data_IF_808247800222
#
_entry.id   IF_808247800222
#
_cell.length_a   1.000
_cell.length_b   1.000
_cell.length_c   1.000
_cell.angle_alpha   90.00
_cell.angle_beta   90.00
_cell.angle_gamma   90.00
#
_symmetry.space_group_name_H-M   'P 1'
#
loop_
_entity.id
_entity.type
_entity.pdbx_description
1 polymer ?
#
# COMPACT_ATOMS: atom_id res chain seq x y z
N UNK A 1 -13.28 5.09 -11.07
CA UNK A 1 -11.54 5.91 -10.34
C UNK A 1 -9.92 5.05 -10.12
N UNK A 2 -9.11 5.58 -10.33
CA UNK A 2 -8.02 4.35 -10.73
C UNK A 2 -7.33 5.01 -9.59
N UNK A 3 -6.89 4.24 -8.72
CA UNK A 3 -6.22 4.26 -7.31
C UNK A 3 -4.17 3.71 -8.18
N UNK A 4 -3.85 5.03 -7.96
CA UNK A 4 -2.28 5.27 -8.52
C UNK A 4 -1.36 4.35 -7.24
N UNK A 5 0.08 3.91 -8.05
CA UNK A 5 0.84 3.36 -7.21
C UNK A 5 1.68 3.98 -7.75
N UNK A 6 2.74 4.53 -6.81
CA UNK A 6 4.32 5.19 -6.91
C UNK A 6 5.00 4.50 -5.93
N UNK A 7 6.20 5.18 -6.57
CA UNK A 7 7.46 4.70 -4.97
C UNK A 7 7.23 6.47 -4.17
N UNK A 8 7.13 6.18 -2.66
CA UNK A 8 7.32 7.40 -2.13
C UNK A 8 8.29 8.48 -2.24
N UNK A 9 9.57 7.73 -2.93
CA UNK A 9 10.59 8.50 -3.30
C UNK A 9 10.36 10.21 -4.28
N UNK A 10 9.34 9.48 -5.35
CA UNK A 10 8.76 9.69 -6.76
C UNK A 10 8.14 11.70 -6.03
N UNK A 11 8.17 12.74 -6.57
CA UNK A 11 8.15 14.01 -6.35
C UNK A 11 6.41 13.99 -6.70
N UNK A 12 5.87 14.47 -5.07
CA UNK A 12 4.61 14.93 -5.01
C UNK A 12 3.68 15.27 -6.37
N UNK A 13 2.97 14.87 -6.60
CA UNK A 13 1.90 15.58 -8.09
C UNK A 13 1.00 16.03 -7.89
N UNK A 14 0.25 17.16 -8.49
CA UNK A 14 -1.37 17.21 -8.07
C UNK A 14 -2.24 16.47 -8.07
N UNK A 15 -1.87 15.36 -9.23
CA UNK A 15 -3.08 14.25 -9.49
C UNK A 15 -3.06 13.35 -8.48
N UNK A 16 -1.52 13.49 -7.50
CA UNK A 16 -1.85 12.19 -6.65
C UNK A 16 -3.00 11.96 -5.89
N UNK A 17 -3.52 13.34 -5.10
CA UNK A 17 -4.47 13.49 -4.27
C UNK A 17 -4.21 12.97 -2.95
N UNK A 18 -5.08 12.57 -2.35
CA UNK A 18 -4.10 12.10 -1.29
C UNK A 18 -3.08 11.06 -1.16
N UNK A 19 -2.00 11.10 -0.23
CA UNK A 19 -1.26 10.19 -0.50
C UNK A 19 -0.94 9.47 1.02
N UNK A 20 -0.98 8.09 0.35
CA UNK A 20 -1.16 7.05 1.54
C UNK A 20 0.06 5.99 1.72
N UNK A 21 0.88 5.89 2.68
CA UNK A 21 2.06 5.25 2.60
C UNK A 21 1.35 4.04 3.37
N UNK A 22 1.75 3.12 2.33
CA UNK A 22 1.02 1.35 3.09
C UNK A 22 2.25 0.85 3.19
N UNK A 23 3.53 0.84 4.04
CA UNK A 23 4.38 -0.14 4.12
C UNK A 23 4.36 0.06 5.56
N UNK A 24 5.22 -0.53 6.29
CA UNK A 24 5.36 -0.69 7.56
C UNK A 24 6.01 0.38 8.34
N UNK A 25 7.06 0.45 8.00
CA UNK A 25 8.31 1.17 8.34
C UNK A 25 8.33 2.66 7.89
N UNK A 26 8.49 3.58 8.12
CA UNK A 26 9.59 4.65 7.24
C UNK A 26 10.32 4.82 6.59
N UNK A 27 10.47 4.83 5.62
CA UNK A 27 11.87 4.80 4.83
C UNK A 27 13.11 5.96 5.85
N UNK A 28 14.50 5.27 5.51
CA UNK A 28 15.56 5.99 5.76
C UNK A 28 15.51 7.40 5.26
N UNK A 29 16.24 8.41 5.74
CA UNK A 29 16.47 9.27 4.98
C UNK A 29 15.82 10.31 4.47
N UNK A 30 14.26 10.17 4.31
CA UNK A 30 13.20 10.55 3.76
C UNK A 30 12.35 11.31 4.61
N UNK A 31 12.67 12.97 4.85
CA UNK A 31 11.59 13.60 5.52
C UNK A 31 10.29 13.38 5.09
N UNK A 32 9.56 13.28 6.57
CA UNK A 32 8.09 13.89 6.21
C UNK A 32 7.82 15.12 5.43
N UNK A 33 7.73 15.88 5.52
CA UNK A 33 7.81 16.82 4.29
C UNK A 33 7.80 16.75 3.08
N UNK A 34 8.73 16.50 2.86
CA UNK A 34 9.13 16.13 1.23
C UNK A 34 8.77 14.85 0.89
N UNK A 35 7.92 13.42 1.62
CA UNK A 35 7.09 12.53 1.39
C UNK A 35 5.58 13.17 1.01
N UNK A 36 5.17 14.15 2.04
CA UNK A 36 4.30 14.15 1.46
C UNK A 36 3.01 13.18 1.71
N UNK A 37 3.25 12.57 2.76
CA UNK A 37 1.84 11.76 3.17
C UNK A 37 1.32 12.44 4.07
N UNK A 38 -0.27 11.73 3.60
CA UNK A 38 -1.36 12.24 4.16
C UNK A 38 -2.04 11.28 5.07
N UNK A 39 -1.81 9.85 5.30
CA UNK A 39 -2.18 8.64 5.55
C UNK A 39 -1.35 8.12 5.32
N UNK A 40 -0.89 7.18 6.85
CA UNK A 40 -0.10 6.05 7.49
C UNK A 40 -1.32 4.84 8.06
N UNK A 41 -1.70 4.12 7.37
CA UNK A 41 -2.54 3.13 7.89
C UNK A 41 -1.21 1.57 8.64
N UNK A 42 -0.71 1.67 9.35
CA UNK A 42 0.18 0.47 9.55
C UNK A 42 -0.25 -1.09 9.34
N UNK A 43 -1.54 -1.20 10.21
CA UNK A 43 -2.00 -2.17 10.19
C UNK A 43 -3.07 -2.53 9.24
N UNK A 44 -2.29 -2.21 8.31
CA UNK A 44 -2.92 -2.64 6.56
C UNK A 44 -2.05 -3.36 5.20
N UNK A 45 -0.65 -3.22 6.24
CA UNK A 45 0.62 -3.39 5.81
C UNK A 45 0.48 -5.42 6.00
N UNK A 46 1.38 -5.70 5.00
CA UNK A 46 1.57 -7.97 5.17
C UNK A 46 2.55 -7.82 6.29
N UNK A 47 2.17 -9.06 7.16
CA UNK A 47 2.69 -9.44 8.67
C UNK A 47 4.14 -9.41 7.73
N UNK A 48 4.92 -9.74 9.27
CA UNK A 48 6.64 -9.38 9.11
C UNK A 48 6.73 -10.99 8.45
N UNK A 49 6.01 -11.88 8.63
CA UNK A 49 5.91 -13.62 8.30
C UNK A 49 5.58 -13.79 6.96
N UNK A 50 4.68 -13.11 6.42
CA UNK A 50 4.30 -13.22 4.45
C UNK A 50 5.35 -12.23 4.24
N UNK A 51 5.60 -11.03 5.06
CA UNK A 51 6.57 -10.08 4.29
C UNK A 51 8.01 -11.18 3.38
N UNK A 52 8.94 -11.81 5.06
CA UNK A 52 10.15 -12.72 4.85
C UNK A 52 9.33 -13.72 3.61
N UNK A 53 8.83 -14.28 3.98
CA UNK A 53 8.36 -15.67 2.85
C UNK A 53 8.44 -15.40 1.75
N UNK A 54 7.64 -14.09 1.40
CA UNK A 54 7.59 -13.65 -0.14
C UNK A 54 9.30 -13.24 -0.70
N UNK A 55 9.78 -12.08 0.26
CA UNK A 55 11.01 -11.73 -0.03
C UNK A 55 12.22 -12.89 0.08
N UNK A 56 12.25 -14.03 0.75
CA UNK A 56 12.93 -15.40 0.41
C UNK A 56 13.01 -16.14 -0.76
N UNK A 57 11.95 -15.45 -1.62
CA UNK A 57 11.67 -16.25 -2.79
C UNK A 57 10.82 -17.39 -2.46
N UNK A 58 9.76 -17.86 -1.58
CA UNK A 58 9.75 -18.98 -1.37
C UNK A 58 7.94 -19.27 -2.26
N UNK A 59 7.31 -18.02 -2.33
CA UNK A 59 6.64 -18.44 -3.17
C UNK A 59 5.96 -17.34 -4.17
N UNK A 60 5.25 -17.23 -5.09
CA UNK A 60 4.58 -16.74 -6.44
C UNK A 60 4.08 -15.39 -5.70
N UNK A 61 4.22 -14.45 -6.81
CA UNK A 61 3.08 -13.44 -6.49
C UNK A 61 1.68 -13.60 -6.30
N UNK A 62 1.20 -14.50 -6.80
CA UNK A 62 -0.18 -14.95 -7.30
C UNK A 62 -0.23 -15.80 -5.48
N UNK A 63 0.73 -16.53 -5.20
CA UNK A 63 0.64 -16.51 -3.86
C UNK A 63 0.20 -15.83 -2.80
N UNK A 64 1.40 -15.10 -2.90
CA UNK A 64 1.64 -13.63 -2.08
C UNK A 64 0.05 -13.05 -1.83
N UNK A 65 -0.21 -12.75 -2.84
CA UNK A 65 -1.32 -11.97 -2.94
C UNK A 65 -2.58 -12.56 -2.16
N UNK A 66 -2.62 -13.70 -2.86
CA UNK A 66 -4.13 -14.55 -2.14
C UNK A 66 -3.31 -14.32 -0.62
N UNK A 67 -2.22 -14.80 -0.23
CA UNK A 67 -2.12 -15.25 1.56
C UNK A 67 -2.31 -13.49 2.12
N UNK A 68 -1.92 -12.28 1.21
CA UNK A 68 -2.11 -10.89 1.99
C UNK A 68 -3.69 -10.62 1.83
N UNK A 69 -4.05 -11.28 0.95
CA UNK A 69 -5.96 -10.91 1.14
C UNK A 69 -6.56 -11.43 1.60
N UNK A 70 -5.96 -12.63 2.47
CA UNK A 70 -6.81 -13.44 3.41
C UNK A 70 -6.37 -12.65 4.84
N UNK A 71 -5.21 -12.01 5.27
CA UNK A 71 -5.05 -11.28 6.19
C UNK A 71 -5.48 -9.75 5.90
N UNK A 72 -5.89 -9.37 5.14
CA UNK A 72 -6.72 -7.75 4.74
C UNK A 72 -7.90 -8.52 5.18
N UNK A 73 -8.80 -9.54 5.59
CA UNK A 73 -10.11 -9.92 5.83
C UNK A 73 -9.85 -10.03 7.33
N UNK A 74 -8.90 -9.84 7.86
CA UNK A 74 -9.08 -9.57 9.68
C UNK A 74 -9.89 -8.63 9.98
N UNK A 75 -10.42 -8.26 11.01
CA UNK A 75 -11.58 -7.40 10.90
C UNK A 75 -10.86 -5.70 11.39
N UNK A 76 -9.53 -5.85 11.93
CA UNK A 76 -8.99 -4.14 11.87
C UNK A 76 -8.38 -3.86 10.54
N UNK A 77 -7.80 -4.85 10.08
CA UNK A 77 -7.46 -4.40 8.81
C UNK A 77 -8.67 -4.45 7.24
N UNK A 78 -9.56 -5.21 7.73
CA UNK A 78 -10.86 -4.99 6.99
C UNK A 78 -11.69 -3.60 6.93
N UNK A 79 -11.43 -3.22 8.06
CA UNK A 79 -12.02 -1.96 8.41
C UNK A 79 -11.47 -0.32 7.94
N UNK A 80 -9.45 -0.82 7.89
CA UNK A 80 -8.75 0.38 7.19
C UNK A 80 -9.29 0.17 5.87
N UNK A 81 -9.12 -1.21 5.71
CA UNK A 81 -9.45 -0.66 3.80
C UNK A 81 -10.91 -0.64 3.40
N UNK A 82 -11.68 -0.58 4.19
CA UNK A 82 -13.31 0.00 3.90
C UNK A 82 -13.36 1.72 4.02
N UNK A 83 -12.08 2.04 5.21
CA UNK A 83 -11.85 3.77 5.50
C UNK A 83 -10.88 4.17 4.05
N UNK A 84 -10.00 3.52 3.31
CA UNK A 84 -9.16 3.89 2.09
C UNK A 84 -10.62 3.59 1.11
N UNK A 85 -11.17 2.79 0.89
CA UNK A 85 -12.32 2.94 -0.26
C UNK A 85 -13.11 4.14 -0.06
N UNK A 86 -13.65 4.65 1.03
CA UNK A 86 -14.40 5.83 1.18
C UNK A 86 -13.73 6.78 0.74
N UNK A 87 -12.11 7.57 1.21
CA UNK A 87 -11.38 8.35 0.13
C UNK A 87 -11.32 8.22 -0.85
N UNK A 88 -10.92 6.72 -1.58
CA UNK A 88 -11.42 6.78 -3.03
C UNK A 88 -12.48 6.86 -3.66
N UNK A 89 -13.14 6.80 -3.69
CA UNK A 89 -14.93 7.66 -3.26
C UNK A 89 -15.17 8.94 -3.69
N UNK A 90 -14.20 9.54 -2.68
CA UNK A 90 -14.07 10.91 -2.38
C UNK A 90 -12.83 11.75 -3.80
N UNK A 91 -12.14 11.43 -3.94
CA UNK A 91 -11.45 11.84 -5.04
C UNK A 91 -9.91 10.88 -5.34
N UNK A 92 -9.26 11.52 -5.58
CA UNK A 92 -7.72 11.30 -6.23
C UNK A 92 -7.11 10.19 -4.85
N UNK A 93 -6.54 9.23 -5.53
CA UNK A 93 -5.59 8.39 -4.09
C UNK A 93 -4.20 7.90 -4.95
N UNK A 94 -3.49 7.80 -4.30
CA UNK A 94 -1.95 7.32 -4.27
C UNK A 94 -1.28 6.69 -3.18
N UNK A 95 -1.40 5.27 -3.63
CA UNK A 95 -0.57 4.28 -2.59
C UNK A 95 0.77 4.52 -2.74
N UNK A 96 1.46 4.70 -1.90
CA UNK A 96 3.57 5.30 -2.25
C UNK A 96 3.67 3.97 -1.13
N UNK A 97 4.99 3.56 -1.26
CA UNK A 97 5.85 2.47 -1.41
C UNK A 97 7.39 2.66 -1.19
N UNK A 98 7.98 2.44 -0.48
CA UNK A 98 9.81 2.20 -0.97
C UNK A 98 10.08 1.00 -1.37
N UNK A 99 9.19 0.31 -1.65
CA UNK A 99 9.44 -0.95 -2.67
C UNK A 99 10.16 -0.67 -3.65
N UNK A 100 10.99 -1.62 -4.47
CA UNK A 100 11.79 -0.82 -5.56
C UNK A 100 10.46 -1.64 -6.94
N UNK A 101 10.29 -2.80 -6.97
CA UNK A 101 9.29 -2.82 -8.02
C UNK A 101 7.41 -2.97 -7.54
N UNK A 102 6.88 -1.74 -7.50
CA UNK A 102 5.83 -1.67 -7.14
C UNK A 102 4.56 -2.32 -7.47
N UNK A 103 4.76 -2.62 -8.96
CA UNK A 103 3.94 -3.89 -9.52
C UNK A 103 3.44 -5.36 -9.30
N UNK A 104 4.91 -5.54 -8.17
CA UNK A 104 4.60 -6.93 -7.90
C UNK A 104 4.80 -6.89 -6.08
N UNK A 105 4.04 -6.06 -5.77
CA UNK A 105 3.86 -5.86 -4.13
C UNK A 105 2.93 -5.87 -3.78
N UNK A 106 2.67 -5.50 -2.55
CA UNK A 106 1.17 -5.46 -1.31
C UNK A 106 0.36 -4.51 -1.81
N UNK A 107 1.43 -2.99 -2.35
CA UNK A 107 0.56 -2.02 -2.95
C UNK A 107 -0.27 -2.36 -4.39
N UNK A 108 0.31 -2.82 -4.86
CA UNK A 108 -0.45 -3.57 -5.86
C UNK A 108 -1.72 -4.56 -6.15
N UNK A 109 -1.48 -5.01 -4.88
CA UNK A 109 -2.61 -5.75 -4.33
C UNK A 109 -3.69 -4.78 -3.69
N UNK A 110 -3.27 -3.86 -2.95
CA UNK A 110 -3.89 -2.94 -2.48
C UNK A 110 -5.02 -2.45 -3.66
N UNK A 111 -4.04 -1.86 -4.50
CA UNK A 111 -4.57 -1.05 -5.49
C UNK A 111 -5.72 -1.66 -6.05
N UNK A 112 -5.36 -3.08 -6.59
CA UNK A 112 -6.40 -3.82 -7.45
C UNK A 112 -8.10 -3.91 -6.40
N UNK A 113 -7.52 -4.15 -4.93
CA UNK A 113 -8.70 -4.23 -4.30
C UNK A 113 -9.72 -2.96 -4.09
N UNK A 114 -8.86 -1.93 -3.83
CA UNK A 114 -9.45 -0.95 -3.60
C UNK A 114 -10.28 -0.04 -5.19
N UNK A 115 -9.86 -0.61 -6.20
CA UNK A 115 -10.27 0.07 -7.84
C UNK A 115 -11.52 -1.00 -8.22
N UNK A 116 -11.74 -2.26 -7.29
CA UNK A 116 -12.82 -2.80 -7.78
C UNK A 116 -14.04 -2.44 -7.50
#
# INVERSE_FOLDING_TARGET
MTVRVRRVYDPPEPEDGVRVMVDRLWPRGLSKDAARVDEWPKEITPSTELRRWYHAGEGSFEEFSSRYEAELAEPEAAQLLHTLGNLVRMGPVTLVTAVRSPEQSHASVLARLLDA
#
